data_IF_072980473271
#
_entry.id   IF_072980473271
#
_cell.length_a   1.000
_cell.length_b   1.000
_cell.length_c   1.000
_cell.angle_alpha   90.00
_cell.angle_beta   90.00
_cell.angle_gamma   90.00
#
_symmetry.space_group_name_H-M   'P 1'
#
loop_
_entity.id
_entity.type
_entity.pdbx_description
1 polymer ?
#
# COMPACT_ATOMS: atom_id res chain seq x y z
N UNK A 1 -7.11 0.77 0.52
CA UNK A 1 -7.36 0.06 -0.96
C UNK A 1 -5.90 0.18 -2.06
N UNK A 2 -6.20 -0.67 -3.21
CA UNK A 2 -4.60 -1.40 -3.74
C UNK A 2 -4.44 -2.58 -3.33
N UNK A 3 -3.27 -3.33 -3.94
CA UNK A 3 -2.89 -4.12 -3.79
C UNK A 3 -2.08 -4.60 -2.67
N UNK A 4 -1.35 -3.72 -1.98
CA UNK A 4 -0.38 -3.09 -0.78
C UNK A 4 -1.67 -3.36 0.26
N UNK A 5 -3.26 -3.62 0.26
CA UNK A 5 -3.99 -3.54 1.54
C UNK A 5 -4.11 -4.65 1.43
N UNK A 6 -4.02 -5.99 1.18
CA UNK A 6 -4.41 -7.02 1.24
C UNK A 6 -3.07 -7.87 1.48
N UNK A 7 -3.16 -9.27 2.46
CA UNK A 7 -2.58 -9.88 2.54
C UNK A 7 -2.71 -11.15 1.77
N UNK A 8 -1.63 -12.26 2.01
CA UNK A 8 -1.39 -13.30 1.69
C UNK A 8 -0.95 -14.89 2.86
N UNK A 9 -1.42 -15.32 2.99
CA UNK A 9 -0.34 -16.17 4.10
C UNK A 9 0.83 -16.57 3.74
N UNK A 10 1.95 -17.11 5.17
CA UNK A 10 2.95 -17.50 4.65
C UNK A 10 3.23 -18.58 5.54
N UNK A 11 4.26 -19.60 5.11
CA UNK A 11 4.64 -21.04 5.25
C UNK A 11 5.31 -21.29 4.16
N UNK A 12 6.67 -21.17 4.43
CA UNK A 12 8.38 -20.94 3.87
C UNK A 12 8.51 -22.53 2.98
N UNK A 13 7.71 -23.47 3.78
CA UNK A 13 7.87 -24.58 2.86
C UNK A 13 6.77 -24.87 1.74
N UNK A 14 6.08 -24.40 1.60
CA UNK A 14 4.79 -24.60 0.72
C UNK A 14 5.27 -23.59 -0.67
N UNK A 15 6.43 -22.56 -0.26
CA UNK A 15 6.86 -21.72 -1.01
C UNK A 15 8.20 -22.27 -2.04
N UNK A 16 8.81 -22.79 -0.80
CA UNK A 16 10.30 -23.70 -1.27
C UNK A 16 9.52 -24.81 -2.41
N UNK A 17 8.23 -25.32 -2.31
CA UNK A 17 7.83 -26.36 -2.95
C UNK A 17 6.79 -25.90 -4.36
N UNK A 18 6.86 -24.59 -4.21
CA UNK A 18 6.21 -23.91 -5.40
C UNK A 18 4.72 -24.09 -5.38
N UNK A 19 3.95 -24.25 -4.17
CA UNK A 19 2.70 -24.58 -4.36
C UNK A 19 2.24 -23.25 -3.63
N UNK A 20 0.82 -22.68 -4.32
CA UNK A 20 0.11 -20.99 -4.02
C UNK A 20 -1.15 -21.41 -3.63
N UNK A 21 -1.35 -20.25 -2.86
CA UNK A 21 -2.72 -20.12 -2.13
C UNK A 21 -3.14 -18.41 -2.82
N UNK A 22 -4.66 -18.63 -3.32
CA UNK A 22 -5.37 -17.21 -3.48
C UNK A 22 -5.01 -16.08 -2.35
N UNK A 23 -4.78 -14.82 -2.58
CA UNK A 23 -4.74 -13.93 -2.22
C UNK A 23 -5.33 -12.64 -1.85
N UNK A 24 -6.48 -12.96 -0.59
CA UNK A 24 -8.02 -12.61 -0.95
C UNK A 24 -8.39 -12.11 0.66
N UNK A 25 -7.05 -12.32 1.47
CA UNK A 25 -7.29 -11.68 2.94
C UNK A 25 -7.47 -10.02 3.34
N UNK A 26 -8.05 -9.68 3.79
CA UNK A 26 -8.33 -7.79 4.44
C UNK A 26 -6.97 -7.86 5.33
N UNK A 27 -6.61 -6.78 5.36
CA UNK A 27 -6.00 -6.29 6.56
C UNK A 27 -6.96 -6.37 7.48
N UNK A 28 -7.98 -5.86 7.67
CA UNK A 28 -8.47 -5.69 8.91
C UNK A 28 -9.12 -7.52 9.50
N UNK A 29 -8.72 -8.29 8.80
CA UNK A 29 -8.62 -9.70 9.56
C UNK A 29 -7.77 -10.62 9.85
N UNK A 30 -6.55 -10.11 9.91
CA UNK A 30 -4.87 -10.24 10.28
C UNK A 30 -5.31 -10.33 12.07
N UNK A 31 -4.53 -10.89 13.42
CA UNK A 31 -4.34 -10.60 14.57
C UNK A 31 -3.29 -9.81 14.61
N UNK A 32 -2.25 -9.88 13.94
CA UNK A 32 -1.16 -8.93 14.16
C UNK A 32 -1.43 -6.87 14.12
N UNK A 33 -0.74 -6.19 14.85
CA UNK A 33 -1.20 -4.81 14.20
C UNK A 33 -1.42 -4.20 13.10
N UNK A 34 -2.41 -3.62 13.18
CA UNK A 34 -3.05 -2.80 11.51
C UNK A 34 -3.50 -1.61 11.87
N UNK A 35 -2.67 -0.37 10.46
CA UNK A 35 -3.79 0.91 10.98
C UNK A 35 -4.89 1.08 11.66
N UNK A 36 -6.03 -0.21 11.06
CA UNK A 36 -7.97 -0.02 12.08
C UNK A 36 -7.19 0.22 13.04
N UNK A 37 -6.59 -1.49 13.82
CA UNK A 37 -6.41 -1.27 15.01
C UNK A 37 -5.35 -0.43 15.87
N UNK A 38 -4.30 0.57 15.55
CA UNK A 38 -3.83 1.49 16.16
C UNK A 38 -4.48 2.67 15.95
N UNK A 39 -5.29 2.94 15.07
CA UNK A 39 -6.42 3.85 15.23
C UNK A 39 -7.75 3.78 16.37
N UNK A 40 -7.85 2.79 16.59
CA UNK A 40 -9.04 2.17 17.41
C UNK A 40 -8.49 2.64 18.75
N UNK A 41 -7.17 1.88 19.18
CA UNK A 41 -6.84 2.53 20.41
C UNK A 41 -7.12 3.89 20.92
N UNK A 42 -7.37 5.17 19.67
CA UNK A 42 -7.58 6.10 20.47
C UNK A 42 -9.12 6.54 19.79
N UNK A 43 -9.88 5.31 18.98
CA UNK A 43 -11.13 6.06 18.54
C UNK A 43 -12.08 4.84 18.72
N UNK A 44 -12.44 4.32 19.96
CA UNK A 44 -13.63 2.95 19.69
C UNK A 44 -14.31 2.43 19.03
N UNK A 45 -15.19 3.76 18.35
CA UNK A 45 -16.14 3.63 17.34
C UNK A 45 -16.00 3.66 16.27
N UNK A 46 -14.44 3.28 15.90
CA UNK A 46 -14.01 3.35 14.37
C UNK A 46 -14.78 2.14 13.80
N UNK A 47 -15.21 3.06 12.36
CA UNK A 47 -15.47 1.93 11.40
C UNK A 47 -14.58 1.64 10.23
N UNK A 48 -14.80 0.90 10.02
CA UNK A 48 -13.23 0.59 8.99
C UNK A 48 -14.28 -0.13 7.46
N UNK A 49 -13.88 0.76 6.95
CA UNK A 49 -14.32 0.27 5.44
C UNK A 49 -13.34 -0.01 4.19
N UNK A 50 -13.44 -1.50 3.98
CA UNK A 50 -12.26 -2.19 3.06
C UNK A 50 -12.95 -2.14 1.76
N UNK A 51 -12.08 -2.52 0.28
CA UNK A 51 -11.96 -2.35 -0.35
C UNK A 51 -12.61 -4.03 -0.63
N UNK A 52 -13.50 -4.37 -1.27
CA UNK A 52 -14.08 -5.97 -1.65
C UNK A 52 -13.47 -6.24 -3.36
N UNK A 53 -13.01 -5.02 -4.22
CA UNK A 53 -12.94 -5.04 -5.50
C UNK A 53 -11.22 -4.82 -5.16
N UNK A 54 -10.49 -5.75 -5.35
CA UNK A 54 -8.56 -5.32 -4.91
C UNK A 54 -8.31 -5.89 -6.59
N UNK A 55 -9.10 -6.97 -7.17
CA UNK A 55 -8.64 -6.51 -8.73
C UNK A 55 -9.21 -5.85 -9.58
N UNK A 56 -9.88 -4.83 -9.36
CA UNK A 56 -10.60 -3.57 -9.93
C UNK A 56 -9.55 -2.65 -10.30
N UNK A 57 -9.83 -1.65 -11.00
CA UNK A 57 -9.27 -0.63 -10.63
C UNK A 57 -8.99 0.66 -9.38
N UNK A 58 -7.96 1.43 -9.57
CA UNK A 58 -7.97 2.09 -7.72
C UNK A 58 -9.19 3.07 -8.15
N UNK A 59 -9.74 3.66 -9.01
CA UNK A 59 -11.04 4.29 -9.58
C UNK A 59 -12.09 3.78 -9.23
N UNK A 60 -12.43 2.29 -9.44
CA UNK A 60 -13.65 1.63 -9.34
C UNK A 60 -13.69 1.37 -7.83
N UNK A 61 -11.99 0.88 -7.01
CA UNK A 61 -11.81 0.54 -5.47
C UNK A 61 -12.85 2.46 -5.05
N UNK A 62 -12.56 3.35 -5.73
CA UNK A 62 -12.49 4.81 -4.79
C UNK A 62 -13.65 5.13 -4.46
N UNK A 63 -14.54 4.57 -6.27
CA UNK A 63 -15.89 4.66 -6.15
C UNK A 63 -16.75 3.71 -5.43
N UNK A 64 -16.30 2.62 -5.06
CA UNK A 64 -17.33 1.83 -3.72
C UNK A 64 -16.95 2.11 -2.64
N UNK A 65 -15.64 2.42 -2.48
CA UNK A 65 -15.62 2.88 -0.69
C UNK A 65 -15.96 3.92 -0.71
N UNK A 66 -16.68 5.62 -1.67
CA UNK A 66 -17.28 6.36 -1.37
C UNK A 66 -18.48 6.01 -1.47
N UNK A 67 -19.14 5.21 -1.99
CA UNK A 67 -20.60 4.48 -1.99
C UNK A 67 -20.99 4.31 -0.89
N UNK A 68 -19.67 2.87 0.00
CA UNK A 68 -20.16 2.92 1.24
C UNK A 68 -19.90 3.95 2.40
N UNK A 69 -18.81 4.61 2.05
CA UNK A 69 -19.24 5.95 2.74
C UNK A 69 -20.61 6.89 3.25
N UNK A 70 -20.91 7.11 2.11
CA UNK A 70 -21.80 7.98 1.77
C UNK A 70 -23.59 6.76 1.79
N UNK A 71 -23.01 6.17 2.70
CA UNK A 71 -24.38 5.21 2.97
C UNK A 71 -24.88 6.09 4.73
N UNK A 72 -23.60 6.65 5.49
CA UNK A 72 -23.98 7.42 6.52
C UNK A 72 -24.30 8.91 5.82
N UNK A 73 -25.85 8.94 7.10
CA UNK A 73 -26.49 10.26 7.21
C UNK A 73 -25.91 11.77 6.75
N UNK A 74 -24.90 11.58 7.70
CA UNK A 74 -24.00 12.45 8.56
C UNK A 74 -22.44 12.32 7.87
N UNK A 75 -22.31 12.09 6.69
CA UNK A 75 -20.87 11.16 6.15
C UNK A 75 -20.25 12.70 6.42
N UNK A 76 -20.67 13.74 5.73
CA UNK A 76 -20.02 15.23 5.22
C UNK A 76 -19.13 15.78 6.62
N UNK A 77 -19.85 15.15 7.83
CA UNK A 77 -19.23 15.84 8.97
C UNK A 77 -18.29 15.17 9.78
N UNK A 78 -18.02 13.64 9.60
CA UNK A 78 -17.18 12.47 9.62
C UNK A 78 -15.81 12.89 9.24
N UNK A 79 -15.03 12.32 9.85
CA UNK A 79 -13.60 12.32 9.57
C UNK A 79 -13.67 11.41 9.01
N UNK A 80 -12.45 10.89 7.45
CA UNK A 80 -12.12 9.93 7.19
C UNK A 80 -10.87 9.89 6.66
N UNK A 81 -10.24 9.02 7.32
CA UNK A 81 -8.77 8.68 6.68
C UNK A 81 -8.78 7.51 5.40
N UNK A 82 -8.26 7.66 4.52
CA UNK A 82 -8.13 6.50 3.36
C UNK A 82 -6.85 6.60 2.90
N UNK A 83 -6.92 5.10 3.09
CA UNK A 83 -5.14 4.63 2.63
C UNK A 83 -5.15 3.87 0.90
N UNK A 84 -4.64 4.57 0.00
CA UNK A 84 -4.01 4.15 -1.00
C UNK A 84 -2.94 3.50 -0.99
N UNK A 85 -2.69 2.36 -0.74
CA UNK A 85 -1.70 1.65 -0.78
C UNK A 85 -1.27 0.34 -2.08
N UNK A 86 -1.05 0.95 -3.38
CA UNK A 86 -1.14 0.69 -4.66
C UNK A 86 0.53 -0.28 -4.90
N UNK A 87 0.71 -1.09 -5.71
CA UNK A 87 1.79 -1.70 -6.35
C UNK A 87 1.91 -1.45 -7.77
N UNK A 88 2.93 -2.13 -8.42
CA UNK A 88 3.02 -1.97 -9.63
C UNK A 88 2.13 -2.61 -10.23
N UNK A 89 0.85 -3.60 -9.59
CA UNK A 89 0.36 -4.37 -10.60
C UNK A 89 -1.10 -3.52 -10.51
N UNK A 90 -1.12 -2.07 -9.57
CA UNK A 90 -2.58 -1.29 -10.12
C UNK A 90 -2.67 -0.93 -11.28
N UNK A 91 -0.93 -0.53 -12.01
CA UNK A 91 -1.35 0.01 -13.28
C UNK A 91 -1.13 -1.10 -14.26
N UNK A 92 -1.46 -0.24 -15.68
CA UNK A 92 -1.55 -1.48 -17.02
C UNK A 92 0.26 -1.97 -17.05
N UNK A 93 1.00 -0.88 -16.88
CA UNK A 93 2.67 -1.68 -17.33
C UNK A 93 2.54 -0.66 -18.69
N UNK A 94 2.14 0.65 -18.76
CA UNK A 94 2.72 1.48 -19.96
C UNK A 94 2.69 2.75 -19.40
N UNK A 95 3.51 3.61 -20.58
CA UNK A 95 4.00 4.55 -19.96
C UNK A 95 2.61 5.74 -19.64
N UNK A 96 1.32 5.35 -20.09
CA UNK A 96 0.26 6.58 -19.49
C UNK A 96 -0.24 5.56 -18.12
N UNK A 97 -0.36 4.56 -18.27
CA UNK A 97 -0.86 3.42 -16.92
C UNK A 97 0.07 3.24 -16.35
N UNK A 98 1.14 3.88 -15.59
CA UNK A 98 1.98 3.55 -14.22
C UNK A 98 0.84 4.14 -13.04
N UNK A 99 1.27 3.25 -12.20
CA UNK A 99 0.84 3.46 -10.61
C UNK A 99 0.78 4.86 -10.33
N UNK A 100 1.54 5.41 -10.59
CA UNK A 100 1.91 6.75 -10.09
C UNK A 100 0.63 7.60 -10.67
N UNK A 101 0.31 7.36 -11.94
CA UNK A 101 -0.88 8.07 -12.90
C UNK A 101 -2.32 7.20 -12.17
N UNK A 102 -2.08 6.19 -11.74
CA UNK A 102 -3.74 5.89 -11.27
C UNK A 102 -3.54 6.23 -10.06
N UNK A 103 -2.77 6.08 -9.24
CA UNK A 103 -2.72 6.95 -7.69
C UNK A 103 -3.31 8.50 -7.95
N UNK A 104 -2.77 9.61 -8.28
CA UNK A 104 -2.95 10.61 -9.13
C UNK A 104 -4.66 10.86 -9.21
N UNK A 105 -5.09 9.73 -9.92
CA UNK A 105 -6.29 9.95 -10.47
C UNK A 105 -7.45 9.16 -9.75
N UNK A 106 -7.32 8.56 -8.84
CA UNK A 106 -7.76 8.19 -7.69
C UNK A 106 -8.07 9.28 -6.35
N UNK A 107 -6.73 10.25 -6.38
CA UNK A 107 -6.76 10.94 -5.55
C UNK A 107 -7.61 12.29 -6.17
N UNK A 108 -8.11 12.64 -7.64
CA UNK A 108 -8.80 13.45 -7.78
C UNK A 108 -10.12 12.70 -8.03
N UNK A 109 -10.41 11.56 -8.15
CA UNK A 109 -11.54 10.80 -7.93
C UNK A 109 -12.27 10.67 -6.24
N UNK A 110 -11.45 10.41 -4.97
CA UNK A 110 -11.82 11.02 -4.03
C UNK A 110 -12.15 12.11 -3.72
N UNK A 111 -11.91 13.18 -4.10
CA UNK A 111 -11.50 13.93 -3.70
C UNK A 111 -12.70 15.09 -4.36
N UNK A 112 -13.44 14.60 -5.46
CA UNK A 112 -14.62 14.63 -6.47
C UNK A 112 -16.20 14.04 -5.56
N UNK A 113 -15.60 12.88 -4.75
CA UNK A 113 -16.65 12.34 -4.49
C UNK A 113 -17.02 12.43 -2.95
N UNK A 114 -15.59 12.69 -1.82
CA UNK A 114 -15.82 12.93 -0.54
C UNK A 114 -14.96 13.92 -0.30
N UNK A 115 -15.34 15.60 -0.52
CA UNK A 115 -14.40 16.50 -0.44
C UNK A 115 -14.11 17.42 1.03
N UNK A 116 -15.17 16.75 1.82
CA UNK A 116 -14.96 17.01 2.96
C UNK A 116 -14.71 16.32 4.47
N UNK A 117 -14.04 16.79 5.09
CA UNK A 117 -13.22 16.07 6.53
C UNK A 117 -12.88 14.90 5.93
N UNK A 118 -11.59 14.91 5.10
CA UNK A 118 -11.18 13.84 4.29
C UNK A 118 -9.80 13.50 4.28
N UNK A 119 -8.91 12.31 4.81
CA UNK A 119 -7.04 12.70 4.50
C UNK A 119 -7.28 11.54 4.05
N UNK A 120 -6.24 11.89 2.80
CA UNK A 120 -5.64 10.46 1.64
C UNK A 120 -4.28 10.72 2.34
N UNK A 121 -4.05 8.84 2.65
CA UNK A 121 -2.50 8.77 2.84
C UNK A 121 -2.14 7.76 1.46
N UNK A 122 -1.84 8.16 1.07
CA UNK A 122 -0.86 6.81 -0.72
C UNK A 122 0.17 7.02 -0.32
N UNK A 123 0.87 5.69 -0.64
CA UNK A 123 2.47 5.20 -0.61
C UNK A 123 2.80 5.40 -2.28
N UNK A 124 4.26 6.32 -1.73
CA UNK A 124 5.17 6.07 -3.05
C UNK A 124 5.87 4.60 -2.98
N UNK A 125 5.29 4.08 -3.85
CA UNK A 125 5.74 2.85 -4.99
C UNK A 125 6.79 2.64 -6.03
N UNK A 126 7.93 3.44 -6.22
CA UNK A 126 8.54 4.10 -7.14
C UNK A 126 9.83 2.52 -6.90
N UNK A 127 10.26 2.23 -6.01
CA UNK A 127 10.65 1.23 -5.68
C UNK A 127 10.69 -0.41 -6.09
N UNK A 128 11.49 -0.97 -6.07
CA UNK A 128 11.04 -2.69 -6.33
C UNK A 128 12.49 -3.16 -5.64
N UNK A 129 13.35 -2.85 -4.55
CA UNK A 129 13.99 -3.54 -4.06
C UNK A 129 13.52 -4.80 -3.33
N UNK A 130 12.74 -4.89 -2.40
CA UNK A 130 12.05 -5.66 -2.11
C UNK A 130 11.57 -7.18 -2.94
N UNK A 131 11.33 -6.49 -3.61
CA UNK A 131 10.67 -7.76 -4.60
C UNK A 131 12.03 -8.34 -5.68
N UNK A 132 12.98 -7.61 -6.09
CA UNK A 132 14.38 -7.91 -6.40
C UNK A 132 14.93 -8.60 -5.41
N UNK A 133 15.19 -8.28 -4.49
CA UNK A 133 16.00 -8.89 -3.55
C UNK A 133 15.26 -10.69 -3.38
N UNK A 134 14.25 -11.02 -3.30
CA UNK A 134 13.06 -12.10 -3.28
C UNK A 134 13.52 -12.57 -4.91
N UNK A 135 13.39 -12.09 -5.89
CA UNK A 135 14.19 -12.65 -7.14
C UNK A 135 14.82 -13.14 -7.27
N UNK A 136 16.12 -12.68 -6.68
CA UNK A 136 17.03 -12.89 -6.67
C UNK A 136 17.85 -13.99 -5.84
N UNK A 137 16.73 -14.41 -4.03
CA UNK A 137 17.26 -15.28 -3.36
C UNK A 137 16.38 -16.40 -3.93
N UNK A 138 15.24 -16.43 -4.32
CA UNK A 138 14.51 -17.52 -5.22
C UNK A 138 13.76 -17.94 -6.47
N UNK A 139 14.00 -19.05 -6.74
CA UNK A 139 13.77 -19.11 -8.43
C UNK A 139 11.82 -18.87 -8.41
N UNK A 140 11.43 -19.83 -7.62
CA UNK A 140 10.00 -19.47 -7.55
C UNK A 140 9.30 -18.01 -7.45
N UNK A 141 10.08 -17.13 -6.78
CA UNK A 141 9.87 -15.74 -6.92
C UNK A 141 9.75 -14.73 -8.53
N UNK A 142 11.25 -15.53 -8.66
CA UNK A 142 11.54 -15.19 -9.72
C UNK A 142 10.96 -15.63 -10.85
N UNK A 143 10.35 -16.46 -11.06
CA UNK A 143 9.03 -17.04 -11.81
C UNK A 143 7.71 -16.16 -11.44
N UNK A 144 7.31 -16.24 -10.38
CA UNK A 144 6.12 -15.51 -10.04
C UNK A 144 6.10 -14.13 -10.47
N UNK A 145 7.06 -13.08 -10.06
CA UNK A 145 6.76 -11.64 -10.35
C UNK A 145 7.28 -11.49 -11.73
N UNK A 146 8.00 -12.43 -12.26
CA UNK A 146 8.48 -12.05 -14.29
C UNK A 146 7.03 -11.70 -14.53
N UNK A 147 6.09 -11.86 -14.44
CA UNK A 147 4.45 -11.11 -15.06
C UNK A 147 4.93 -9.26 -14.85
N UNK A 148 5.41 -9.32 -13.86
CA UNK A 148 5.37 -7.60 -13.49
C UNK A 148 6.62 -6.59 -13.92
N UNK A 149 7.39 -7.38 -14.80
CA UNK A 149 8.70 -6.96 -15.25
C UNK A 149 8.28 -5.58 -16.23
N UNK A 150 6.96 -5.92 -17.18
CA UNK A 150 6.59 -4.72 -17.85
C UNK A 150 6.37 -3.70 -16.65
N UNK A 151 5.46 -4.12 -16.03
CA UNK A 151 4.63 -2.80 -15.33
C UNK A 151 6.12 -1.88 -14.38
N UNK A 152 7.12 -2.66 -13.85
CA UNK A 152 8.20 -1.69 -13.52
C UNK A 152 8.73 -1.83 -13.96
N UNK A 153 9.22 -1.58 -15.59
CA UNK A 153 10.04 -0.68 -16.30
C UNK A 153 8.96 0.93 -16.32
N UNK A 154 7.97 0.92 -16.45
CA UNK A 154 7.01 1.91 -16.19
C UNK A 154 6.34 2.63 -14.88
N UNK A 155 7.52 2.25 -14.39
CA UNK A 155 7.54 2.77 -13.01
C UNK A 155 8.42 3.73 -12.57
N UNK A 156 8.43 4.85 -13.36
CA UNK A 156 9.34 6.00 -12.84
C UNK A 156 9.42 6.72 -12.07
N UNK A 157 10.84 7.16 -11.11
CA UNK A 157 10.55 7.63 -9.84
C UNK A 157 10.20 9.54 -10.40
N UNK A 158 10.70 9.85 -12.21
CA UNK A 158 10.25 11.12 -11.97
C UNK A 158 8.22 11.73 -11.98
N UNK A 159 7.68 10.02 -12.71
CA UNK A 159 6.26 10.19 -13.11
C UNK A 159 5.98 10.70 -11.04
N UNK A 160 6.78 9.72 -10.54
CA UNK A 160 5.82 9.57 -8.73
C UNK A 160 6.26 11.38 -8.12
N UNK A 161 7.33 12.08 -8.58
CA UNK A 161 8.18 13.49 -7.95
C UNK A 161 7.04 14.27 -8.84
N UNK A 162 6.55 14.24 -10.04
CA UNK A 162 5.72 15.09 -10.55
C UNK A 162 3.79 14.75 -9.58
N UNK A 163 3.79 13.43 -9.89
CA UNK A 163 2.29 13.48 -8.83
C UNK A 163 2.85 14.10 -7.28
N UNK A 164 3.97 14.15 -7.00
CA UNK A 164 3.65 14.50 -5.45
C UNK A 164 3.86 16.35 -5.65
N UNK A 165 4.86 16.55 -6.39
CA UNK A 165 4.38 18.09 -6.52
C UNK A 165 2.62 18.48 -6.55
N UNK A 166 2.23 17.80 -8.07
CA UNK A 166 1.05 18.01 -8.39
C UNK A 166 0.16 17.89 -6.94
N UNK A 167 -0.15 16.62 -6.38
CA UNK A 167 -0.53 16.89 -5.02
C UNK A 167 -0.32 17.95 -3.93
N UNK A 168 0.93 18.29 -3.33
CA UNK A 168 1.64 19.20 -2.63
C UNK A 168 1.31 20.25 -2.93
N UNK A 169 0.63 20.59 -4.40
CA UNK A 169 -0.18 21.61 -4.83
C UNK A 169 -1.51 22.13 -4.32
N UNK A 170 -2.23 21.08 -5.03
CA UNK A 170 -3.55 21.25 -5.34
C UNK A 170 -4.55 20.47 -3.97
N UNK A 171 -3.68 19.65 -3.16
CA UNK A 171 -4.55 18.87 -2.37
C UNK A 171 -4.16 19.16 -0.55
N UNK A 172 -3.72 20.30 -0.35
CA UNK A 172 -3.22 20.62 0.99
C UNK A 172 -4.25 21.72 1.69
N UNK A 173 -5.56 21.02 1.71
CA UNK A 173 -6.61 22.07 2.28
C UNK A 173 -7.34 21.85 3.50
N UNK A 174 -7.72 22.38 4.44
CA UNK A 174 -8.53 22.58 5.78
C UNK A 174 -9.31 21.07 5.93
N UNK A 175 -10.22 20.77 5.16
CA UNK A 175 -10.99 20.02 4.50
C UNK A 175 -11.01 18.89 3.66
N UNK A 176 -9.76 18.91 2.95
CA UNK A 176 -9.46 18.11 2.53
C UNK A 176 -7.92 17.87 2.19
N UNK A 177 -7.05 16.81 2.50
CA UNK A 177 -5.41 16.95 2.57
C UNK A 177 -4.76 15.52 2.48
N UNK A 178 -3.90 15.65 1.21
CA UNK A 178 -3.24 14.22 0.55
C UNK A 178 -2.15 14.29 1.45
N UNK A 179 -1.43 12.74 1.98
CA UNK A 179 0.05 12.90 2.00
C UNK A 179 0.20 11.90 1.28
N UNK A 180 1.66 11.87 0.33
CA UNK A 180 2.21 10.88 0.07
C UNK A 180 3.48 10.49 0.51
N UNK A 181 3.28 9.06 1.43
CA UNK A 181 4.82 8.66 1.78
C UNK A 181 5.83 7.93 0.99
N UNK A 182 6.72 8.49 1.62
CA UNK A 182 8.07 7.60 0.68
C UNK A 182 8.50 6.47 1.09
N UNK A 183 7.64 5.44 1.43
CA UNK A 183 7.99 4.21 2.28
C UNK A 183 8.93 2.93 1.39
N UNK A 184 8.20 3.18 -0.12
CA UNK A 184 8.65 1.93 -0.53
C UNK A 184 8.99 2.95 -1.96
N UNK A 185 9.94 3.79 -1.70
CA UNK A 185 11.01 4.66 -2.30
C UNK A 185 12.44 3.65 -2.70
N UNK A 186 12.93 3.14 -1.15
CA UNK A 186 14.10 2.78 -1.42
C UNK A 186 14.24 1.25 -0.45
N UNK A 187 13.11 0.51 -0.73
CA UNK A 187 12.64 -0.62 -0.24
C UNK A 187 13.70 -2.05 0.20
N UNK A 188 13.90 -2.69 1.04
CA UNK A 188 14.91 -4.05 0.62
C UNK A 188 14.15 -5.16 1.54
N UNK A 189 14.62 -6.65 1.55
CA UNK A 189 14.22 -7.02 2.22
C UNK A 189 15.13 -7.37 3.47
N UNK A 190 15.25 -8.11 4.64
CA UNK A 190 16.12 -8.09 5.80
C UNK A 190 16.96 -9.31 5.39
N UNK A 191 18.26 -9.46 6.20
CA UNK A 191 18.98 -10.43 5.73
C UNK A 191 18.77 -11.37 7.71
N UNK A 192 18.81 -12.71 7.18
CA UNK A 192 18.79 -13.99 8.24
C UNK A 192 20.46 -14.22 7.95
N UNK A 193 21.25 -14.79 8.85
CA UNK A 193 22.31 -15.14 9.07
C UNK A 193 22.53 -15.67 7.59
N UNK A 194 22.12 -16.73 7.13
CA UNK A 194 22.39 -17.55 5.86
C UNK A 194 21.79 -16.89 4.90
N UNK A 195 20.47 -16.36 4.40
CA UNK A 195 19.81 -16.04 3.56
C UNK A 195 19.15 -15.06 3.81
N UNK A 196 18.30 -14.08 2.39
CA UNK A 196 17.69 -13.47 2.33
C UNK A 196 15.64 -13.28 3.48
N UNK A 197 15.53 -12.66 4.34
CA UNK A 197 14.34 -12.81 4.86
C UNK A 197 13.27 -13.02 4.12
N UNK A 198 12.47 -13.93 3.50
CA UNK A 198 11.43 -14.11 3.02
C UNK A 198 9.76 -13.75 3.53
N UNK A 199 10.20 -14.21 4.72
CA UNK A 199 8.74 -14.11 5.81
C UNK A 199 8.01 -12.71 5.71
N UNK A 200 8.27 -11.55 5.11
CA UNK A 200 7.56 -10.15 5.09
C UNK A 200 6.55 -10.44 3.77
N UNK A 201 7.04 -11.48 2.81
CA UNK A 201 6.25 -11.46 1.54
C UNK A 201 5.36 -12.84 1.95
N UNK A 202 4.00 -12.91 1.31
CA UNK A 202 3.34 -13.92 1.15
C UNK A 202 3.80 -15.06 -0.17
N UNK A 203 2.91 -16.05 -0.42
CA UNK A 203 3.03 -17.54 -1.18
C UNK A 203 3.60 -17.04 -2.21
N UNK A 204 2.88 -15.80 -3.10
CA UNK A 204 2.74 -15.14 -4.24
C UNK A 204 4.33 -14.15 -4.44
N UNK A 205 5.11 -14.29 -3.38
CA UNK A 205 6.04 -13.23 -3.59
C UNK A 205 5.85 -11.68 -3.91
N UNK A 206 4.65 -11.45 -4.82
CA UNK A 206 3.97 -10.35 -4.51
C UNK A 206 3.57 -9.55 -3.66
N UNK A 207 2.31 -10.19 -2.79
CA UNK A 207 1.86 -9.32 -1.86
C UNK A 207 2.95 -9.78 -0.76
N UNK A 208 2.61 -8.57 0.05
CA UNK A 208 2.95 -8.64 2.16
C UNK A 208 2.06 -10.50 2.65
N UNK A 209 3.38 -10.93 3.56
CA UNK A 209 2.68 -11.69 4.60
C UNK A 209 1.92 -11.25 5.42
N UNK A 210 1.07 -11.73 6.37
CA UNK A 210 0.07 -10.95 7.48
C UNK A 210 1.39 -10.39 8.30
N UNK A 211 2.39 -10.82 8.30
CA UNK A 211 4.10 -10.12 9.22
C UNK A 211 4.39 -8.97 8.28
N UNK A 212 4.88 -9.02 7.19
CA UNK A 212 5.10 -7.84 6.57
C UNK A 212 4.08 -7.35 6.21
N UNK A 213 2.55 -7.22 5.89
CA UNK A 213 1.19 -6.01 6.16
C UNK A 213 1.14 -5.66 7.45
N UNK A 214 1.65 -6.30 8.42
CA UNK A 214 1.50 -5.20 10.16
C UNK A 214 2.87 -4.71 9.94
N UNK A 215 3.97 -5.09 9.35
CA UNK A 215 5.32 -4.17 9.45
C UNK A 215 5.07 -2.94 8.58
N UNK A 216 4.62 -2.95 7.52
CA UNK A 216 3.84 -1.59 6.66
C UNK A 216 3.19 -0.84 7.14
N UNK A 217 2.28 -1.49 7.68
CA UNK A 217 1.15 -0.28 8.56
C UNK A 217 2.00 0.13 10.02
N UNK A 218 3.01 -0.50 10.48
CA UNK A 218 3.67 0.39 11.49
C UNK A 218 4.56 1.43 10.89
N UNK A 219 5.14 1.26 9.92
CA UNK A 219 6.14 2.41 9.20
C UNK A 219 4.99 3.35 8.56
N UNK A 220 3.71 3.15 8.07
CA UNK A 220 2.84 4.23 7.63
C UNK A 220 2.65 5.01 9.16
N UNK A 221 2.05 3.75 10.12
CA UNK A 221 1.44 4.63 11.52
C UNK A 221 2.79 5.81 11.93
N UNK A 222 4.20 5.14 12.22
CA UNK A 222 5.21 6.31 12.28
C UNK A 222 5.30 7.14 11.71
N UNK A 223 5.27 7.01 10.35
CA UNK A 223 5.24 8.15 9.27
C UNK A 223 4.44 9.19 8.99
N UNK A 224 3.23 9.39 9.57
CA UNK A 224 2.02 10.09 9.25
C UNK A 224 1.85 10.64 11.09
N UNK A 225 2.41 10.14 12.04
CA UNK A 225 2.86 10.75 13.59
C UNK A 225 4.52 12.02 13.03
N UNK A 226 5.26 11.19 12.13
CA UNK A 226 6.84 12.27 12.56
C UNK A 226 6.27 13.38 10.97
N UNK A 227 6.55 14.12 11.99
CA UNK A 227 6.95 15.79 10.81
C UNK A 227 7.34 15.85 9.64
N UNK A 228 6.97 15.82 8.55
CA UNK A 228 7.31 15.87 7.68
C UNK A 228 9.04 16.09 7.07
N UNK A 229 9.71 16.78 7.64
CA UNK A 229 11.26 17.05 7.68
C UNK A 229 11.88 15.78 8.51
N UNK A 230 11.28 15.06 8.67
CA UNK A 230 12.06 13.93 9.96
C UNK A 230 11.73 12.64 9.18
N UNK A 231 10.81 12.17 8.22
CA UNK A 231 10.24 11.47 7.94
C UNK A 231 11.52 10.54 7.09
N UNK A 232 11.67 9.34 7.24
CA UNK A 232 12.44 8.07 6.79
C UNK A 232 12.07 7.95 5.45
N UNK A 233 13.00 7.97 4.80
CA UNK A 233 12.86 7.63 3.20
C UNK A 233 13.14 5.98 2.84
N UNK A 234 13.59 5.57 3.61
CA UNK A 234 14.00 3.61 3.68
C UNK A 234 12.77 2.79 4.40
N UNK A 235 12.47 2.00 3.59
CA UNK A 235 11.48 1.19 4.35
C UNK A 235 12.65 -0.16 4.71
N UNK A 236 13.18 -0.16 5.78
CA UNK A 236 13.95 -1.88 5.98
C UNK A 236 13.30 -2.71 6.88
N UNK A 237 12.38 -3.73 6.26
CA UNK A 237 12.08 -4.68 7.25
C UNK A 237 13.09 -5.64 8.00
N UNK A 238 14.38 -5.11 8.10
CA UNK A 238 15.87 -5.45 8.88
C UNK A 238 14.75 -4.64 10.74
N UNK A 239 14.54 -3.67 10.39
CA UNK A 239 14.41 -2.40 11.60
C UNK A 239 13.04 -2.00 11.88
N UNK A 240 12.08 -2.95 12.28
CA UNK A 240 10.98 -2.63 12.84
C UNK A 240 11.49 -3.14 14.65
N UNK A 241 11.92 -2.08 15.84
CA UNK A 241 11.78 -2.57 16.67
C UNK A 241 10.63 -2.21 17.32
N UNK A 242 9.93 -3.10 18.07
CA UNK A 242 9.31 -3.13 19.12
C UNK A 242 9.30 -1.94 19.87
#
# INVERSE_FOLDING_TARGET
MGHLSIYCPSNFTLLKNGILHPCTRKSSTTELPTLDKLIKIYNENLTVIDSNEWNDSLIEQARSIASSIREYSNYNEMWKIIFIMASVQDGEGSETGQVAVEVLETIQEIHRLLPHRTFVVALRTSGNGIWRDASHTHQACRDQLSVYKGHQRYNHESVWEQVEKIVGHNFQKHNFTVEILPLLKDPALGNLPDETDLSPLGYDCAHFSERGLSLLHLAIWNSILTRSRERYFSFNLDFCLI
#
